data_IF_312476245387
#
_entry.id   IF_312476245387
#
_cell.length_a   1.000
_cell.length_b   1.000
_cell.length_c   1.000
_cell.angle_alpha   90.00
_cell.angle_beta   90.00
_cell.angle_gamma   90.00
#
_symmetry.space_group_name_H-M   'P 1'
#
loop_
_entity.id
_entity.type
_entity.pdbx_description
1 polymer ?
#
# COMPACT_ATOMS: atom_id res chain seq x y z
N UNK A 1 10.05 19.96 -8.52
CA UNK A 1 9.89 19.81 -7.14
C UNK A 1 9.19 18.55 -7.46
N UNK A 2 9.62 17.39 -6.67
CA UNK A 2 9.22 16.39 -6.45
C UNK A 2 8.14 16.37 -5.29
N UNK A 3 6.52 16.10 -5.54
CA UNK A 3 5.19 16.35 -4.93
C UNK A 3 5.15 15.05 -4.26
N UNK A 4 4.84 15.71 -2.81
CA UNK A 4 4.43 14.48 -1.58
C UNK A 4 3.09 13.64 -1.84
N UNK A 5 3.86 12.49 -1.93
CA UNK A 5 2.11 11.32 -1.78
C UNK A 5 1.95 11.37 -0.15
N UNK A 6 1.11 11.85 -0.18
CA UNK A 6 0.02 11.41 1.07
C UNK A 6 -0.38 10.29 1.15
N UNK A 7 -0.66 9.56 2.01
CA UNK A 7 -1.07 8.12 1.72
C UNK A 7 -2.05 7.88 3.37
N UNK A 8 -3.09 7.28 3.56
CA UNK A 8 -4.12 7.06 4.27
C UNK A 8 -4.58 5.71 4.83
N UNK A 9 -4.67 5.01 6.00
CA UNK A 9 -5.18 3.90 6.12
C UNK A 9 -6.44 4.38 7.09
N UNK A 10 -7.76 4.40 6.93
CA UNK A 10 -8.78 4.60 8.13
C UNK A 10 -8.90 2.87 8.53
N UNK A 11 -8.80 3.06 9.95
CA UNK A 11 -9.33 2.44 11.03
C UNK A 11 -10.17 1.20 10.58
N UNK A 12 -10.28 0.52 10.36
CA UNK A 12 -11.06 -1.04 9.74
C UNK A 12 -12.34 -1.30 10.89
N UNK A 13 -13.68 -1.18 9.50
CA UNK A 13 -14.67 -1.38 10.17
C UNK A 13 -15.65 -2.54 9.83
N UNK A 14 -16.40 -3.34 10.57
CA UNK A 14 -16.80 -4.90 10.00
C UNK A 14 -16.12 -5.51 9.09
N UNK A 15 -14.74 -5.71 8.65
CA UNK A 15 -13.88 -6.06 7.53
C UNK A 15 -13.27 -5.42 7.06
N UNK A 16 -13.58 -4.59 6.80
CA UNK A 16 -13.19 -3.25 5.45
C UNK A 16 -12.30 -2.16 6.18
N UNK A 17 -11.39 -2.22 5.67
CA UNK A 17 -9.99 -1.38 5.56
C UNK A 17 -10.31 0.41 4.18
N UNK A 18 -11.02 1.17 4.67
CA UNK A 18 -10.50 2.40 3.75
C UNK A 18 -9.00 2.85 3.56
N UNK A 19 -8.41 2.49 2.16
CA UNK A 19 -6.88 3.11 1.84
C UNK A 19 -7.01 4.56 0.45
N UNK A 20 -6.25 5.55 0.93
CA UNK A 20 -6.29 6.78 -0.05
C UNK A 20 -5.29 6.84 -0.43
N UNK A 21 -4.71 7.55 -1.20
CA UNK A 21 -3.33 8.12 -2.14
C UNK A 21 -3.64 9.36 -2.78
N UNK A 22 -3.12 10.10 -2.31
CA UNK A 22 -3.06 11.55 -3.04
C UNK A 22 -1.19 12.45 -3.64
N UNK A 23 -1.52 12.91 -4.40
CA UNK A 23 -0.58 13.98 -4.62
C UNK A 23 -1.17 15.10 -5.26
N UNK A 24 -0.97 16.01 -5.79
CA UNK A 24 -1.19 17.00 -6.51
C UNK A 24 -1.85 17.19 -7.59
N UNK A 25 -1.77 15.50 -8.08
CA UNK A 25 -2.30 15.48 -9.97
C UNK A 25 -3.25 14.58 -9.77
N UNK A 26 -3.89 13.95 -8.64
CA UNK A 26 -4.95 13.35 -8.22
C UNK A 26 -5.10 12.77 -7.24
N UNK A 27 -6.49 12.24 -6.73
CA UNK A 27 -6.42 10.91 -5.38
C UNK A 27 -6.95 9.75 -5.98
N UNK A 28 -6.75 8.75 -4.87
CA UNK A 28 -7.48 7.78 -5.23
C UNK A 28 -7.81 7.24 -4.08
N UNK A 29 -9.37 7.01 -3.83
CA UNK A 29 -9.65 6.53 -2.66
C UNK A 29 -10.72 4.58 -3.02
N UNK A 30 -10.08 3.44 -2.11
CA UNK A 30 -10.47 2.40 -1.94
C UNK A 30 -10.68 2.05 -1.06
N UNK A 31 -11.77 1.02 -0.90
CA UNK A 31 -11.65 0.24 0.52
C UNK A 31 -11.34 -1.44 0.16
N UNK A 32 -10.70 -2.16 1.46
CA UNK A 32 -10.12 -3.53 0.67
C UNK A 32 -10.87 -4.30 2.47
N UNK A 33 -11.63 -5.42 1.55
CA UNK A 33 -11.72 -6.54 2.36
C UNK A 33 -10.69 -7.19 2.89
N UNK A 34 -10.87 -8.12 4.51
CA UNK A 34 -10.00 -8.55 4.60
C UNK A 34 -9.98 -10.51 3.85
N UNK A 35 -10.74 -10.50 3.11
CA UNK A 35 -10.85 -11.53 1.55
C UNK A 35 -11.08 -10.68 0.60
N UNK A 36 -10.82 -11.50 -0.63
CA UNK A 36 -9.67 -12.78 -0.23
C UNK A 36 -8.74 -13.04 0.13
N UNK A 37 -7.76 -11.25 0.24
CA UNK A 37 -6.28 -11.23 0.22
C UNK A 37 -6.00 -10.83 1.64
N UNK A 38 -6.50 -11.56 2.65
CA UNK A 38 -5.78 -11.41 3.64
C UNK A 38 -4.58 -11.32 4.11
N UNK A 39 -3.64 -11.18 3.36
CA UNK A 39 -2.17 -10.80 3.66
C UNK A 39 -2.08 -9.24 2.83
N UNK A 40 -2.96 -8.86 2.12
CA UNK A 40 -2.54 -7.44 1.58
C UNK A 40 -1.94 -6.73 2.39
N UNK A 41 -2.30 -6.08 3.65
CA UNK A 41 -1.63 -5.42 4.67
C UNK A 41 -0.30 -5.45 4.48
N UNK A 42 0.30 -6.93 4.96
CA UNK A 42 1.89 -7.65 5.72
C UNK A 42 2.39 -7.51 3.95
N UNK A 43 1.94 -7.78 2.90
CA UNK A 43 2.30 -8.27 1.51
C UNK A 43 2.90 -6.65 1.28
N UNK A 44 1.85 -5.59 1.08
CA UNK A 44 2.43 -4.20 1.19
C UNK A 44 3.97 -3.88 1.45
N UNK A 45 4.06 -4.15 3.23
CA UNK A 45 4.58 -3.75 4.15
C UNK A 45 5.91 -4.22 3.39
N UNK A 46 5.58 -5.80 3.18
CA UNK A 46 6.76 -6.59 2.58
C UNK A 46 7.33 -5.89 1.09
N UNK A 47 6.73 -5.56 0.41
CA UNK A 47 6.72 -4.92 -1.17
C UNK A 47 7.83 -4.08 -0.55
N UNK A 48 7.63 -2.84 0.31
CA UNK A 48 7.77 -1.72 0.40
C UNK A 48 9.41 -1.75 1.13
N UNK A 49 9.44 -2.38 2.20
CA UNK A 49 10.71 -3.56 2.49
C UNK A 49 11.86 -4.01 1.39
N UNK A 50 11.27 -4.54 0.50
CA UNK A 50 12.03 -4.97 -0.47
C UNK A 50 12.51 -3.70 -1.46
N UNK A 51 11.78 -2.71 -2.03
CA UNK A 51 11.64 -1.42 -2.74
C UNK A 51 12.55 -0.56 -2.21
N UNK A 52 12.94 -0.71 -0.69
CA UNK A 52 13.68 0.51 0.35
C UNK A 52 15.10 -0.49 0.43
N UNK A 53 15.03 -1.60 -0.14
CA UNK A 53 16.38 -2.12 -0.53
C UNK A 53 17.45 -1.95 -1.29
N UNK A 54 18.67 -0.74 -0.99
CA UNK A 54 19.58 -0.54 -1.97
C UNK A 54 20.24 -1.73 -2.56
N UNK A 55 20.83 -3.06 -2.06
CA UNK A 55 20.92 -3.76 -3.00
C UNK A 55 20.23 -4.17 -4.40
N UNK A 56 18.67 -3.63 -4.13
CA UNK A 56 17.86 -3.72 -5.60
C UNK A 56 17.24 -2.73 -5.96
N UNK A 57 18.32 -2.18 -6.68
CA UNK A 57 18.30 -0.94 -7.46
C UNK A 57 17.03 -0.97 -8.35
N UNK A 58 16.91 -1.96 -8.82
CA UNK A 58 15.59 -1.98 -9.87
C UNK A 58 15.14 -3.59 -9.80
N UNK A 59 13.51 -3.33 -9.04
CA UNK A 59 12.66 -3.98 -9.31
C UNK A 59 10.98 -3.24 -9.39
N UNK A 60 10.16 -4.61 -9.81
CA UNK A 60 8.98 -4.41 -10.10
C UNK A 60 8.42 -5.38 -8.81
N UNK A 61 7.22 -5.07 -8.23
CA UNK A 61 6.45 -5.61 -7.57
C UNK A 61 4.91 -5.41 -7.58
N UNK A 62 3.96 -6.24 -7.39
CA UNK A 62 2.63 -5.96 -7.83
C UNK A 62 1.70 -6.67 -6.36
N UNK A 63 0.81 -5.68 -5.80
CA UNK A 63 0.25 -6.15 -4.60
C UNK A 63 -1.31 -6.17 -5.18
N UNK A 64 -1.98 -7.29 -4.89
CA UNK A 64 -3.28 -7.53 -5.45
C UNK A 64 -4.06 -7.05 -4.56
N UNK A 65 -5.16 -6.55 -4.56
CA UNK A 65 -6.15 -5.51 -3.94
C UNK A 65 -7.39 -5.70 -4.46
N UNK A 66 -8.53 -5.83 -3.54
CA UNK A 66 -9.68 -5.98 -3.69
C UNK A 66 -10.52 -4.93 -3.46
N UNK A 67 -11.73 -4.63 -3.96
CA UNK A 67 -13.08 -3.83 -3.85
C UNK A 67 -14.39 -4.51 -4.40
N UNK A 68 -14.63 -5.35 -3.76
CA UNK A 68 -15.47 -6.24 -4.23
C UNK A 68 -17.36 -5.94 -5.24
N UNK A 69 -16.71 -5.78 -6.08
CA UNK A 69 -16.50 -6.75 -6.98
C UNK A 69 -14.91 -6.26 -7.97
N UNK A 70 -14.54 -4.74 -7.68
CA UNK A 70 -13.50 -4.28 -8.70
C UNK A 70 -12.25 -4.77 -7.70
N UNK A 71 -11.23 -5.10 -8.55
CA UNK A 71 -10.08 -5.92 -8.71
C UNK A 71 -9.17 -4.45 -8.59
N UNK A 72 -7.68 -4.38 -8.13
CA UNK A 72 -6.75 -3.79 -8.24
C UNK A 72 -5.49 -4.08 -8.23
N UNK A 73 -4.68 -3.89 -8.87
CA UNK A 73 -3.11 -3.80 -8.65
C UNK A 73 -2.46 -3.02 -8.38
N UNK A 74 -1.91 -2.68 -7.42
CA UNK A 74 -0.75 -1.66 -7.16
C UNK A 74 0.63 -2.18 -7.62
N UNK A 75 1.02 -1.64 -8.75
CA UNK A 75 2.55 -1.78 -9.28
C UNK A 75 3.40 -1.01 -8.72
N UNK A 76 4.42 -0.93 -7.59
CA UNK A 76 5.60 -0.80 -7.65
C UNK A 76 6.68 -1.30 -8.57
N UNK A 77 7.07 -0.06 -9.17
CA UNK A 77 8.19 -0.28 -10.19
C UNK A 77 9.60 0.67 -9.84
N UNK A 78 11.00 0.39 -9.18
CA UNK A 78 11.95 0.83 -8.99
C UNK A 78 13.06 0.93 -10.08
N UNK A 79 13.15 2.04 -10.19
CA UNK A 79 14.33 2.49 -11.05
C UNK A 79 15.45 3.04 -10.49
N UNK A 80 16.29 3.03 -9.87
CA UNK A 80 17.51 3.85 -9.08
C UNK A 80 17.09 4.53 -7.61
N UNK A 81 16.85 5.91 -7.52
CA UNK A 81 16.27 6.29 -6.73
C UNK A 81 14.87 6.34 -6.28
N UNK A 82 14.28 6.31 -7.70
CA UNK A 82 12.88 6.42 -7.96
C UNK A 82 11.86 5.51 -7.76
N UNK A 83 11.37 5.28 -7.46
CA UNK A 83 9.82 4.71 -7.09
C UNK A 83 8.35 5.19 -7.97
N UNK A 84 8.19 4.33 -8.72
CA UNK A 84 6.46 5.17 -9.33
C UNK A 84 5.93 3.49 -9.24
N UNK A 85 4.53 4.10 -8.41
CA UNK A 85 3.72 3.76 -7.93
C UNK A 85 2.33 3.84 -8.78
N UNK A 86 1.89 2.46 -9.79
CA UNK A 86 0.63 3.00 -10.76
C UNK A 86 -0.54 1.87 -9.70
N UNK A 87 -1.93 2.48 -9.95
CA UNK A 87 -2.83 1.64 -9.43
C UNK A 87 -3.80 1.15 -10.62
N UNK A 88 -3.78 0.12 -10.75
CA UNK A 88 -4.63 -0.67 -12.08
C UNK A 88 -5.68 -0.72 -11.66
N UNK A 89 -7.23 -0.50 -11.65
CA UNK A 89 -8.65 -1.29 -11.89
C UNK A 89 -8.69 -2.11 -12.95
N UNK A 90 -9.28 -3.08 -12.54
CA UNK A 90 -10.41 -3.98 -13.45
C UNK A 90 -11.73 -4.09 -12.38
N UNK A 91 -12.68 -4.41 -13.47
CA UNK A 91 -14.03 -3.87 -13.32
C UNK A 91 -14.45 -5.34 -12.37
N UNK A 92 -13.58 -6.39 -12.64
CA UNK A 92 -14.03 -7.76 -11.76
C UNK A 92 -12.70 -8.68 -11.46
N UNK A 93 -13.54 -9.73 -10.60
CA UNK A 93 -12.33 -10.22 -10.43
C UNK A 93 -11.76 -11.24 -11.14
N UNK A 94 -11.88 -11.31 -13.08
CA UNK A 94 -10.86 -11.85 -13.84
C UNK A 94 -9.90 -11.41 -14.26
N UNK A 95 -9.92 -9.80 -14.10
CA UNK A 95 -8.80 -8.99 -14.02
C UNK A 95 -8.34 -8.91 -15.45
N UNK A 96 -9.25 -8.97 -17.05
CA UNK A 96 -9.24 -8.94 -18.03
C UNK A 96 -8.55 -7.66 -18.24
N UNK A 97 -6.89 -7.91 -18.80
CA UNK A 97 -6.31 -6.79 -19.28
C UNK A 97 -6.38 -6.09 -19.93
N UNK A 98 -7.48 -5.84 -20.93
CA UNK A 98 -8.16 -4.88 -22.14
C UNK A 98 -8.99 -4.28 -21.41
N UNK A 99 -9.92 -4.58 -20.36
CA UNK A 99 -10.66 -3.42 -19.45
C UNK A 99 -9.81 -2.90 -18.35
N UNK A 100 -8.15 -3.06 -18.22
CA UNK A 100 -7.59 -2.37 -17.52
C UNK A 100 -7.28 -1.36 -17.12
N UNK A 101 -7.63 -0.17 -16.27
CA UNK A 101 -7.84 1.44 -16.45
C UNK A 101 -6.26 1.80 -15.51
N UNK A 102 -5.62 2.52 -16.01
CA UNK A 102 -4.83 3.24 -14.62
C UNK A 102 -5.32 4.56 -13.89
N UNK A 103 -6.08 4.20 -12.96
CA UNK A 103 -6.58 5.00 -12.20
C UNK A 103 -5.70 6.20 -10.92
N UNK A 104 -4.53 5.83 -11.21
CA UNK A 104 -3.74 6.57 -9.86
C UNK A 104 -1.89 6.09 -10.65
N UNK A 105 -1.40 7.31 -10.40
CA UNK A 105 0.12 7.17 -10.61
C UNK A 105 0.65 7.92 -9.99
N UNK A 106 1.94 8.02 -9.33
CA UNK A 106 2.71 8.67 -8.79
C UNK A 106 4.00 8.24 -8.67
N UNK A 107 5.03 9.07 -8.33
CA UNK A 107 6.41 9.34 -9.21
C UNK A 107 7.47 10.15 -7.95
N UNK A 108 8.15 9.41 -7.10
CA UNK A 108 8.46 10.00 -6.12
C UNK A 108 10.06 9.29 -6.03
N UNK A 109 11.07 9.69 -4.83
CA UNK A 109 12.19 9.08 -4.43
C UNK A 109 11.73 7.65 -3.52
N UNK A 110 12.70 7.09 -3.65
CA UNK A 110 12.08 6.03 -2.69
C UNK A 110 11.82 5.71 -1.28
N UNK A 111 12.91 7.02 -0.87
CA UNK A 111 13.05 7.42 0.51
C UNK A 111 11.63 8.05 0.99
N UNK A 112 11.29 8.90 -0.09
CA UNK A 112 10.24 10.16 0.55
C UNK A 112 8.64 9.32 -0.01
N UNK A 113 8.26 8.60 -0.82
CA UNK A 113 7.43 7.00 -0.83
C UNK A 113 7.32 6.37 -0.12
N UNK A 114 8.32 5.53 1.16
CA UNK A 114 8.18 5.31 1.98
C UNK A 114 8.29 5.31 3.16
N UNK A 115 8.84 6.78 2.95
CA UNK A 115 8.35 7.58 4.39
C UNK A 115 7.09 8.18 4.40
N UNK A 116 6.29 8.04 3.73
CA UNK A 116 4.48 8.45 3.52
C UNK A 116 3.94 7.42 3.79
N UNK A 117 4.29 6.13 3.38
CA UNK A 117 3.68 4.69 4.23
C UNK A 117 4.11 4.52 5.08
N UNK A 118 5.27 4.65 5.98
CA UNK A 118 5.76 4.69 7.46
C UNK A 118 5.15 5.54 8.03
N UNK A 119 4.36 6.88 7.90
CA UNK A 119 3.49 7.61 8.77
C UNK A 119 2.47 6.98 9.28
N UNK A 120 1.43 6.31 7.75
CA UNK A 120 0.46 5.91 7.98
C UNK A 120 0.53 4.76 8.83
N UNK A 121 1.67 3.80 8.69
CA UNK A 121 1.51 2.35 9.34
C UNK A 121 1.80 2.85 10.67
N UNK A 122 2.39 3.44 11.01
CA UNK A 122 2.98 4.54 12.60
C UNK A 122 1.33 4.51 13.11
N UNK A 123 0.38 5.40 12.85
CA UNK A 123 -0.83 5.94 12.72
C UNK A 123 -1.36 4.85 13.35
N UNK A 124 -1.34 3.73 12.40
CA UNK A 124 -2.47 2.59 12.01
C UNK A 124 -1.80 1.63 13.16
N UNK A 125 -0.38 1.50 13.48
CA UNK A 125 -0.15 0.56 14.60
C UNK A 125 -0.77 1.32 15.94
N UNK A 126 -0.05 2.72 15.55
CA UNK A 126 -0.93 3.29 17.18
C UNK A 126 -2.87 3.38 17.96
N UNK A 127 -3.04 2.86 16.70
CA UNK A 127 -4.77 3.14 16.98
C UNK A 127 -5.29 1.62 16.98
N UNK A 128 -4.15 0.82 16.68
CA UNK A 128 -4.94 -0.36 16.84
C UNK A 128 -5.36 -0.70 17.79
N UNK A 129 -5.54 -0.70 19.11
CA UNK A 129 -5.57 -0.64 20.32
C UNK A 129 -7.18 -0.15 20.56
N UNK A 130 -6.85 1.03 20.60
CA UNK A 130 -8.44 2.23 20.35
C UNK A 130 -9.40 1.61 19.53
N UNK A 131 -8.87 1.07 18.04
CA UNK A 131 -9.91 0.63 17.30
C UNK A 131 -10.27 -0.73 17.33
N UNK A 132 -9.96 -1.70 17.92
CA UNK A 132 -10.40 -2.84 17.97
C UNK A 132 -9.72 -3.68 17.32
N UNK A 133 -8.78 -3.43 16.09
CA UNK A 133 -8.00 -3.49 15.10
C UNK A 133 -8.62 -4.78 14.46
N UNK A 134 -8.07 -6.22 15.20
CA UNK A 134 -8.11 -7.71 15.20
C UNK A 134 -9.66 -7.97 15.03
N UNK A 135 -10.50 -7.20 15.97
CA UNK A 135 -11.86 -7.57 15.83
C UNK A 135 -12.47 -7.08 14.84
N UNK A 136 -12.36 -6.11 14.31
CA UNK A 136 -12.79 -5.05 13.10
C UNK A 136 -12.12 -5.29 12.07
N UNK A 137 -11.24 -5.77 11.76
CA UNK A 137 -10.41 -6.89 10.56
C UNK A 137 -10.19 -7.74 10.31
N UNK A 138 -10.90 -8.51 11.52
CA UNK A 138 -10.70 -9.90 11.55
C UNK A 138 -9.21 -10.34 11.01
N UNK A 139 -8.44 -9.67 11.40
CA UNK A 139 -6.76 -9.96 11.01
C UNK A 139 -6.15 -9.98 12.14
N UNK A 140 -5.19 -9.85 12.62
CA UNK A 140 -4.30 -9.57 13.32
C UNK A 140 -3.32 -8.59 12.74
N UNK A 141 -2.83 -7.69 13.17
CA UNK A 141 -1.72 -6.56 12.44
C UNK A 141 -0.77 -7.01 12.40
N UNK A 142 0.13 -7.06 11.47
CA UNK A 142 1.28 -7.34 10.93
C UNK A 142 2.73 -7.06 11.57
N UNK A 143 2.63 -7.67 12.26
CA UNK A 143 4.03 -6.32 13.66
C UNK A 143 5.41 -6.79 12.96
N UNK A 144 5.68 -8.55 12.65
CA UNK A 144 6.91 -8.67 11.93
C UNK A 144 7.12 -8.16 10.23
N UNK A 145 6.22 -7.84 9.73
CA UNK A 145 6.10 -6.95 8.87
C UNK A 145 6.84 -5.42 8.61
N UNK A 146 5.91 -5.21 10.06
CA UNK A 146 6.17 -3.46 10.18
C UNK A 146 7.26 -3.43 10.90
N UNK A 147 7.63 -4.28 12.12
CA UNK A 147 9.33 -3.72 12.35
C UNK A 147 10.43 -4.32 11.90
N UNK A 148 10.40 -4.71 10.62
CA UNK A 148 11.30 -5.03 10.03
C UNK A 148 11.09 -3.66 8.48
N UNK A 149 10.07 -3.54 8.25
CA UNK A 149 10.05 -2.09 7.09
C UNK A 149 10.45 -1.09 7.91
N UNK A 150 10.08 -0.57 9.34
CA UNK A 150 10.87 0.47 10.06
C UNK A 150 12.63 0.24 10.34
N UNK A 151 12.67 -0.83 10.75
CA UNK A 151 13.82 -1.18 10.67
C UNK A 151 15.01 -0.91 9.76
N UNK A 152 14.23 -0.68 8.34
CA UNK A 152 14.62 -1.18 7.27
C UNK A 152 15.00 0.63 6.91
N UNK A 153 13.48 1.24 7.58
CA UNK A 153 14.03 2.98 7.06
C UNK A 153 15.20 3.78 8.41
N UNK A 154 15.19 2.72 9.34
CA UNK A 154 16.32 3.50 10.47
C UNK A 154 17.62 3.06 9.04
N UNK A 155 17.94 2.42 8.44
CA UNK A 155 19.47 2.05 7.83
C UNK A 155 20.05 2.67 6.90
N UNK A 156 18.73 3.25 5.69
CA UNK A 156 18.93 4.21 4.82
C UNK A 156 19.10 5.23 5.34
#
# INVERSE_FOLDING_TARGET
MTQALEVSFNSPQCGWMSVGFEDANGEFHSTTAHAPHASALAELMMILTEVSDDSNSNCERILKWNRDPEEFDFRFVRAGDVLTLEIYQYPTETRDSSERELVFSHQGKVADVCRSFAVTFDQLHADRETDEFEFNWRQPFPFAEYEKFQSKLQQG
#
